data_IF_341239567469
#
_entry.id   IF_341239567469
#
_cell.length_a   1.000
_cell.length_b   1.000
_cell.length_c   1.000
_cell.angle_alpha   90.00
_cell.angle_beta   90.00
_cell.angle_gamma   90.00
#
_symmetry.space_group_name_H-M   'P 1'
#
loop_
_entity.id
_entity.type
_entity.pdbx_description
1 polymer ?
#
# COMPACT_ATOMS: atom_id res chain seq x y z
N UNK A 1 19.64 -4.46 -7.76
CA UNK A 1 19.28 -5.40 -8.65
C UNK A 1 17.67 -5.53 -9.42
N UNK A 2 17.41 -4.64 -10.72
CA UNK A 2 15.93 -5.00 -10.69
C UNK A 2 15.75 -6.28 -11.05
N UNK A 3 14.70 -6.94 -10.99
CA UNK A 3 14.02 -8.01 -11.23
C UNK A 3 14.35 -8.93 -12.74
N UNK A 4 14.51 -7.77 -14.06
CA UNK A 4 14.42 -8.47 -14.91
C UNK A 4 16.11 -8.68 -14.67
N UNK A 5 17.11 -8.77 -14.25
CA UNK A 5 18.08 -9.62 -14.14
C UNK A 5 18.28 -11.34 -13.40
N UNK A 6 16.96 -11.68 -12.86
CA UNK A 6 16.91 -12.72 -12.63
C UNK A 6 16.10 -13.90 -13.91
N UNK A 7 15.63 -12.78 -15.05
CA UNK A 7 15.19 -13.70 -15.85
C UNK A 7 16.59 -14.15 -16.82
N UNK A 8 17.37 -15.24 -16.63
CA UNK A 8 18.68 -16.27 -16.96
C UNK A 8 18.23 -16.40 -18.86
N UNK A 9 16.81 -16.48 -18.67
CA UNK A 9 16.16 -17.36 -19.98
C UNK A 9 16.86 -16.32 -21.40
N UNK A 10 16.53 -15.05 -21.41
CA UNK A 10 17.32 -14.34 -22.55
C UNK A 10 18.22 -14.03 -22.60
N UNK A 11 19.24 -15.19 -22.32
CA UNK A 11 20.79 -15.44 -22.72
C UNK A 11 21.19 -14.96 -23.97
N UNK A 12 22.78 -14.15 -23.70
CA UNK A 12 23.57 -13.73 -24.84
C UNK A 12 23.37 -14.27 -26.14
N UNK A 13 22.54 -15.13 -26.45
CA UNK A 13 22.18 -15.45 -27.87
C UNK A 13 21.23 -14.58 -28.55
N UNK A 14 20.43 -13.87 -27.39
CA UNK A 14 19.01 -12.73 -28.37
C UNK A 14 20.06 -11.45 -28.01
N UNK A 15 20.21 -10.92 -29.22
CA UNK A 15 20.46 -9.06 -29.19
C UNK A 15 19.44 -8.14 -28.41
N UNK A 16 20.04 -7.34 -28.03
CA UNK A 16 19.36 -6.48 -26.79
C UNK A 16 20.13 -4.79 -26.96
N UNK A 17 19.47 -3.91 -26.46
CA UNK A 17 19.39 -2.81 -27.08
C UNK A 17 18.63 -1.67 -25.38
N UNK A 18 19.52 -0.65 -25.51
CA UNK A 18 18.64 0.22 -24.21
C UNK A 18 17.75 1.08 -24.98
N UNK A 19 16.58 1.45 -24.87
CA UNK A 19 15.56 2.99 -25.54
C UNK A 19 15.22 3.31 -24.42
N UNK A 20 15.34 4.53 -24.55
CA UNK A 20 14.59 5.40 -23.60
C UNK A 20 15.02 4.78 -22.20
N UNK A 21 15.85 4.15 -21.88
CA UNK A 21 16.06 3.43 -20.26
C UNK A 21 15.45 2.42 -20.45
N UNK A 22 14.99 1.77 -21.51
CA UNK A 22 14.22 0.34 -20.95
C UNK A 22 15.04 -0.59 -22.11
N UNK A 23 14.95 -1.36 -21.32
CA UNK A 23 16.04 -2.73 -21.87
C UNK A 23 14.77 -2.97 -23.06
N UNK A 24 15.68 -3.40 -24.30
CA UNK A 24 14.69 -4.25 -25.21
C UNK A 24 15.45 -5.48 -25.88
N UNK A 25 14.87 -6.31 -26.01
CA UNK A 25 15.11 -7.39 -27.09
C UNK A 25 14.81 -7.51 -28.29
N UNK A 26 15.56 -8.46 -29.17
CA UNK A 26 15.14 -8.43 -31.08
C UNK A 26 14.23 -9.90 -30.91
N UNK A 27 12.88 -8.94 -31.34
CA UNK A 27 11.65 -10.57 -31.19
C UNK A 27 11.85 -11.47 -32.33
N UNK A 28 12.58 -11.29 -33.46
CA UNK A 28 13.23 -11.98 -34.04
C UNK A 28 14.33 -12.89 -33.33
N UNK A 29 14.97 -12.61 -32.72
CA UNK A 29 16.01 -13.48 -32.03
C UNK A 29 15.13 -14.39 -31.13
N UNK A 30 14.28 -13.90 -30.84
CA UNK A 30 13.34 -14.91 -29.29
C UNK A 30 12.80 -15.51 -30.03
N UNK A 31 12.07 -15.32 -31.45
CA UNK A 31 11.23 -16.48 -32.02
C UNK A 31 12.26 -17.05 -32.80
N UNK A 32 13.50 -17.67 -32.87
CA UNK A 32 14.20 -18.20 -33.51
C UNK A 32 15.13 -18.93 -32.51
N UNK A 33 14.90 -18.19 -30.81
CA UNK A 33 15.43 -19.55 -29.99
C UNK A 33 14.12 -20.42 -29.01
N UNK A 34 12.91 -19.81 -29.18
CA UNK A 34 11.24 -20.06 -28.75
C UNK A 34 10.90 -20.11 -29.43
N UNK A 35 10.99 -20.30 -31.02
CA UNK A 35 9.99 -20.74 -31.73
C UNK A 35 9.44 -22.28 -32.24
N UNK A 36 9.02 -22.35 -32.74
CA UNK A 36 8.69 -23.76 -33.36
C UNK A 36 9.85 -24.94 -33.71
N UNK A 37 10.86 -24.75 -33.40
CA UNK A 37 11.97 -25.25 -34.38
C UNK A 37 11.89 -25.10 -35.62
N UNK A 38 11.24 -24.55 -36.54
CA UNK A 38 10.85 -24.16 -37.93
C UNK A 38 11.85 -23.12 -38.50
N UNK A 39 12.21 -22.98 -39.70
CA UNK A 39 12.76 -22.55 -40.32
C UNK A 39 12.65 -21.00 -40.41
N UNK A 40 11.57 -20.60 -40.16
CA UNK A 40 11.64 -19.00 -39.86
C UNK A 40 10.81 -18.26 -38.92
N UNK A 41 12.02 -17.29 -38.31
CA UNK A 41 11.21 -16.83 -37.07
C UNK A 41 10.63 -15.51 -37.77
N UNK A 42 10.65 -15.52 -38.66
CA UNK A 42 9.69 -13.92 -39.04
C UNK A 42 8.05 -14.05 -39.57
N UNK A 43 8.10 -15.44 -40.61
CA UNK A 43 6.71 -16.09 -40.31
C UNK A 43 5.81 -15.87 -39.14
N UNK A 44 6.69 -16.79 -37.95
CA UNK A 44 5.90 -17.34 -36.86
C UNK A 44 5.82 -15.57 -35.70
N UNK A 45 6.45 -14.60 -36.17
CA UNK A 45 6.54 -13.73 -35.52
C UNK A 45 5.52 -12.97 -36.11
N UNK A 46 5.07 -12.76 -37.63
CA UNK A 46 4.13 -12.09 -38.36
C UNK A 46 2.50 -12.66 -37.73
N UNK A 47 2.70 -14.14 -37.51
CA UNK A 47 1.42 -14.81 -36.78
C UNK A 47 1.21 -14.21 -35.64
N UNK A 48 2.02 -14.14 -34.83
CA UNK A 48 2.14 -13.53 -33.72
C UNK A 48 1.30 -12.51 -33.78
N UNK A 49 2.41 -11.42 -34.16
CA UNK A 49 1.85 -9.87 -34.48
C UNK A 49 -0.12 -10.12 -34.65
N UNK A 50 -0.50 -10.98 -35.48
CA UNK A 50 -1.68 -10.97 -36.10
C UNK A 50 -2.78 -11.52 -35.17
N UNK A 51 -2.15 -12.49 -34.49
CA UNK A 51 -2.90 -12.69 -33.20
C UNK A 51 -2.99 -11.98 -31.79
N UNK A 52 -2.02 -11.13 -31.51
CA UNK A 52 -1.76 -10.08 -31.01
C UNK A 52 -2.79 -8.62 -31.48
N UNK A 53 -2.88 -8.15 -32.40
CA UNK A 53 -3.86 -7.18 -33.18
C UNK A 53 -5.33 -7.35 -32.97
N UNK A 54 -5.68 -8.98 -32.96
CA UNK A 54 -6.93 -9.48 -32.87
C UNK A 54 -7.69 -9.47 -31.36
N UNK A 55 -6.77 -9.44 -30.34
CA UNK A 55 -7.08 -9.69 -29.21
C UNK A 55 -6.61 -7.43 -28.26
N UNK A 56 -6.46 -6.60 -29.51
CA UNK A 56 -6.84 -5.64 -29.55
C UNK A 56 -5.36 -4.61 -28.79
N UNK A 57 -4.28 -5.56 -28.91
CA UNK A 57 -3.07 -5.30 -28.35
C UNK A 57 -2.18 -4.55 -29.50
N UNK A 58 -1.77 -3.18 -28.95
CA UNK A 58 -1.47 -2.20 -30.00
C UNK A 58 -0.07 -2.74 -30.25
N UNK A 59 0.44 -3.36 -30.73
CA UNK A 59 2.09 -3.82 -31.38
C UNK A 59 2.32 -2.40 -32.44
N UNK A 60 2.11 -1.96 -32.80
CA UNK A 60 2.45 -1.02 -33.84
C UNK A 60 2.82 0.26 -32.78
N UNK A 61 2.60 0.64 -31.52
CA UNK A 61 3.29 1.55 -30.56
C UNK A 61 4.15 0.74 -29.58
N UNK A 62 4.25 -0.47 -29.66
CA UNK A 62 4.86 -1.36 -28.43
C UNK A 62 6.21 -2.04 -28.95
N UNK A 63 6.09 -1.85 -30.46
CA UNK A 63 7.34 -2.43 -30.99
C UNK A 63 8.16 -1.72 -31.80
N UNK A 64 8.97 -1.64 -31.48
CA UNK A 64 10.23 -0.57 -32.35
C UNK A 64 10.93 -1.09 -32.93
N UNK A 65 11.23 -0.32 -34.23
CA UNK A 65 12.30 -0.75 -35.28
C UNK A 65 13.71 -0.49 -34.90
N UNK A 66 14.83 -1.52 -34.40
CA UNK A 66 15.93 -0.91 -34.26
C UNK A 66 16.74 -1.57 -35.23
N UNK A 67 18.20 -0.63 -35.94
CA UNK A 67 19.13 -1.70 -36.21
C UNK A 67 20.42 -1.75 -35.61
N UNK A 68 20.42 -2.60 -35.18
CA UNK A 68 21.91 -3.10 -35.11
C UNK A 68 22.99 -2.85 -35.71
N UNK A 69 24.34 -2.67 -34.79
CA UNK A 69 24.99 -2.66 -35.69
C UNK A 69 25.90 -3.51 -36.23
N UNK A 70 26.49 -3.56 -37.59
CA UNK A 70 27.16 -4.17 -38.67
C UNK A 70 26.53 -3.67 -40.25
N UNK A 71 27.74 -3.76 -40.99
CA UNK A 71 27.27 -3.43 -42.23
C UNK A 71 25.94 -4.14 -43.10
N UNK A 72 25.02 -3.83 -43.83
CA UNK A 72 23.92 -4.34 -44.50
C UNK A 72 23.19 -4.98 -43.54
N UNK A 73 22.51 -4.61 -42.40
CA UNK A 73 21.98 -4.84 -41.22
C UNK A 73 20.39 -4.27 -41.83
N UNK A 74 19.32 -4.97 -41.60
CA UNK A 74 18.10 -4.48 -41.50
C UNK A 74 18.32 -3.91 -40.48
N UNK A 75 16.54 -2.78 -40.12
CA UNK A 75 15.94 -2.98 -39.06
C UNK A 75 15.30 -4.10 -38.63
N UNK A 76 15.07 -4.07 -37.67
CA UNK A 76 14.63 -5.57 -36.71
C UNK A 76 13.62 -4.91 -35.62
N UNK A 77 12.23 -5.72 -35.85
CA UNK A 77 11.30 -5.71 -34.34
C UNK A 77 12.21 -6.10 -32.74
N UNK A 78 11.88 -4.87 -32.24
CA UNK A 78 12.07 -4.91 -30.77
C UNK A 78 11.59 -4.73 -29.36
N UNK A 79 11.36 -5.78 -28.56
CA UNK A 79 9.95 -5.43 -27.98
C UNK A 79 10.60 -4.92 -26.14
N UNK A 80 10.13 -4.72 -25.19
CA UNK A 80 10.50 -4.63 -24.03
C UNK A 80 9.88 -6.28 -23.33
N UNK A 81 10.26 -6.42 -22.13
CA UNK A 81 10.07 -7.88 -21.41
C UNK A 81 8.37 -7.49 -20.85
N UNK A 82 7.58 -6.58 -20.54
CA UNK A 82 6.04 -6.21 -20.60
C UNK A 82 5.27 -7.24 -21.87
N UNK A 83 5.93 -6.44 -23.35
CA UNK A 83 5.64 -7.05 -24.18
C UNK A 83 5.28 -8.97 -24.68
N UNK A 84 7.14 -9.09 -24.58
CA UNK A 84 7.04 -10.78 -24.20
C UNK A 84 6.10 -11.61 -23.13
N UNK A 85 6.33 -11.12 -22.15
CA UNK A 85 4.86 -11.68 -21.09
C UNK A 85 3.77 -11.42 -22.38
N UNK A 86 3.47 -10.80 -22.92
CA UNK A 86 2.37 -10.45 -23.41
C UNK A 86 2.08 -11.23 -24.89
N UNK A 87 3.33 -11.25 -25.59
CA UNK A 87 3.65 -12.40 -26.67
C UNK A 87 3.41 -13.88 -25.90
N UNK A 88 4.01 -14.37 -25.18
CA UNK A 88 4.05 -15.75 -23.86
C UNK A 88 2.62 -16.06 -24.00
N UNK A 89 1.42 -15.15 -23.58
CA UNK A 89 0.07 -15.77 -23.30
C UNK A 89 -0.49 -16.19 -24.41
N UNK A 90 0.18 -16.17 -25.93
CA UNK A 90 -0.68 -15.87 -26.87
C UNK A 90 -0.18 -16.71 -28.04
N UNK A 91 1.18 -17.51 -28.20
CA UNK A 91 2.13 -18.30 -28.43
C UNK A 91 1.95 -19.24 -27.59
N UNK A 92 1.75 -20.52 -29.14
CA UNK A 92 1.39 -21.63 -28.46
C UNK A 92 2.45 -22.82 -28.46
N UNK A 93 3.76 -22.22 -28.68
CA UNK A 93 5.12 -22.98 -28.64
C UNK A 93 5.73 -23.65 -27.15
N UNK A 94 6.23 -25.23 -27.75
CA UNK A 94 6.59 -25.69 -26.31
C UNK A 94 7.73 -25.16 -25.57
N UNK A 95 8.78 -24.41 -26.41
CA UNK A 95 9.71 -23.61 -25.74
C UNK A 95 9.86 -22.29 -25.07
N UNK A 96 8.24 -21.73 -25.17
CA UNK A 96 7.74 -20.67 -23.79
C UNK A 96 6.91 -21.63 -22.91
N UNK A 97 6.73 -22.56 -22.83
CA UNK A 97 6.16 -23.44 -21.47
C UNK A 97 7.33 -22.50 -19.79
N UNK A 98 8.63 -22.45 -19.85
CA UNK A 98 9.20 -22.12 -18.83
C UNK A 98 8.27 -20.77 -18.82
N UNK A 99 8.26 -19.66 -19.79
CA UNK A 99 8.10 -18.01 -20.01
C UNK A 99 6.75 -18.06 -19.08
N UNK A 100 5.61 -19.22 -19.20
CA UNK A 100 4.42 -19.34 -18.63
C UNK A 100 4.50 -20.02 -17.24
N UNK A 101 5.27 -20.70 -17.23
CA UNK A 101 5.28 -21.32 -15.73
C UNK A 101 5.95 -20.16 -14.72
N UNK A 102 6.50 -19.04 -15.30
CA UNK A 102 7.24 -18.22 -14.50
C UNK A 102 5.71 -17.28 -14.45
N UNK A 103 5.38 -17.10 -15.17
CA UNK A 103 3.96 -16.00 -15.38
C UNK A 103 3.08 -16.70 -13.93
N UNK A 104 3.23 -17.93 -14.33
CA UNK A 104 2.11 -18.31 -13.37
C UNK A 104 2.13 -18.31 -11.79
N UNK A 105 3.63 -18.60 -11.46
CA UNK A 105 4.33 -18.64 -10.45
C UNK A 105 4.46 -17.13 -9.86
N UNK A 106 4.96 -16.14 -10.45
CA UNK A 106 4.82 -14.87 -9.61
C UNK A 106 3.24 -13.77 -10.02
N UNK A 107 2.48 -14.26 -10.69
CA UNK A 107 0.63 -14.19 -10.35
C UNK A 107 0.39 -14.77 -9.30
N UNK A 108 0.69 -16.22 -8.88
CA UNK A 108 0.10 -16.26 -8.00
C UNK A 108 0.73 -16.30 -6.08
N UNK A 109 2.14 -15.75 -6.50
CA UNK A 109 2.75 -15.18 -5.55
C UNK A 109 2.55 -13.31 -5.23
N UNK A 110 1.53 -13.13 -6.25
CA UNK A 110 1.63 -11.63 -5.93
C UNK A 110 0.01 -11.43 -5.85
N UNK A 111 -0.56 -12.61 -6.07
CA UNK A 111 -2.25 -12.72 -5.89
C UNK A 111 -2.16 -12.89 -3.93
N UNK A 112 -1.33 -13.88 -3.71
CA UNK A 112 -1.15 -14.55 -2.16
C UNK A 112 -1.23 -13.38 -1.81
N UNK A 113 0.43 -12.46 -2.05
CA UNK A 113 0.48 -11.51 -1.10
C UNK A 113 0.06 -10.51 -0.56
N UNK A 114 -1.18 -9.86 -1.87
CA UNK A 114 -2.12 -9.29 -1.92
C UNK A 114 -3.08 -9.62 -0.86
N UNK A 115 -4.17 -10.88 -0.91
CA UNK A 115 -4.73 -11.47 -0.22
C UNK A 115 -4.40 -11.55 1.48
N UNK A 116 -3.04 -11.60 1.72
CA UNK A 116 -2.48 -11.58 2.59
C UNK A 116 -2.67 -10.63 3.69
N UNK A 117 -2.15 -9.66 2.93
CA UNK A 117 -2.07 -8.22 3.14
C UNK A 117 -3.15 -7.75 3.57
N UNK A 118 -4.13 -8.01 2.69
CA UNK A 118 -5.80 -8.08 3.01
C UNK A 118 -6.19 -8.34 4.45
N UNK A 119 -5.99 -9.54 4.40
CA UNK A 119 -6.23 -10.67 5.66
C UNK A 119 -5.17 -9.89 6.59
N UNK A 120 -4.46 -9.32 6.99
CA UNK A 120 -3.54 -8.73 8.43
C UNK A 120 -4.14 -7.41 8.57
N UNK A 121 -4.67 -6.59 7.27
CA UNK A 121 -5.40 -5.63 8.01
C UNK A 121 -6.80 -5.75 7.93
N UNK A 122 -7.43 -6.24 8.06
CA UNK A 122 -8.82 -6.74 8.54
C UNK A 122 -8.49 -7.20 9.92
N UNK A 123 -7.65 -8.26 10.13
CA UNK A 123 -7.40 -8.87 11.89
C UNK A 123 -7.12 -7.34 12.68
N UNK A 124 -6.00 -6.49 11.98
CA UNK A 124 -5.84 -5.46 12.69
C UNK A 124 -7.23 -4.77 13.09
N UNK A 125 -7.99 -4.35 12.27
CA UNK A 125 -9.09 -3.40 12.32
C UNK A 125 -10.05 -4.63 13.36
N UNK A 126 -10.12 -5.97 13.19
CA UNK A 126 -10.91 -6.66 13.88
C UNK A 126 -10.64 -6.87 15.50
N UNK A 127 -8.63 -7.02 15.88
CA UNK A 127 -8.02 -6.32 17.05
C UNK A 127 -8.50 -5.19 17.85
N UNK A 128 -8.48 -4.13 16.80
CA UNK A 128 -8.77 -2.76 17.29
C UNK A 128 -10.42 -2.88 17.73
N UNK A 129 -11.45 -3.22 17.21
CA UNK A 129 -12.63 -3.76 17.29
C UNK A 129 -12.68 -4.03 18.39
N UNK A 130 -12.10 -5.08 18.91
CA UNK A 130 -12.19 -5.96 20.32
C UNK A 130 -11.75 -4.77 21.15
N UNK A 131 -10.74 -4.47 21.28
CA UNK A 131 -10.05 -3.77 22.22
C UNK A 131 -11.20 -2.51 22.86
N UNK A 132 -11.60 -1.99 21.87
CA UNK A 132 -12.64 -1.00 22.19
C UNK A 132 -14.17 -1.85 23.03
N UNK A 133 -14.30 -2.58 22.09
CA UNK A 133 -15.64 -2.93 22.97
C UNK A 133 -15.31 -3.71 24.32
N UNK A 134 -13.87 -4.38 24.78
CA UNK A 134 -13.61 -4.71 25.96
C UNK A 134 -13.43 -3.74 26.91
N UNK A 135 -12.93 -2.75 26.32
CA UNK A 135 -12.88 -1.05 27.10
C UNK A 135 -14.21 -1.05 27.60
N UNK A 136 -15.26 -0.67 26.66
CA UNK A 136 -16.63 -0.11 27.36
C UNK A 136 -17.11 -1.10 27.62
N UNK A 137 -17.21 -2.27 27.78
CA UNK A 137 -17.50 -3.10 28.95
C UNK A 137 -17.05 -3.14 30.07
N UNK A 138 -15.48 -3.09 30.08
CA UNK A 138 -14.91 -2.43 31.56
C UNK A 138 -15.24 -1.46 32.20
N UNK A 139 -15.93 -0.39 31.30
CA UNK A 139 -16.75 0.94 31.90
C UNK A 139 -17.48 0.68 32.45
N UNK A 140 -18.75 -0.07 31.80
CA UNK A 140 -19.76 -0.41 32.58
C UNK A 140 -19.78 -1.34 34.32
N UNK A 141 -18.47 -2.66 33.56
CA UNK A 141 -18.44 -3.45 34.50
C UNK A 141 -17.89 -3.08 35.99
N UNK A 142 -16.87 -1.92 36.10
CA UNK A 142 -16.02 -0.83 37.03
C UNK A 142 -16.46 0.45 37.38
N UNK A 143 -18.13 0.52 37.02
CA UNK A 143 -18.44 1.39 37.37
C UNK A 143 -19.53 1.33 38.42
N UNK A 144 -19.61 2.24 39.73
CA UNK A 144 -20.57 2.26 40.73
C UNK A 144 -21.96 1.81 40.20
N UNK A 145 -22.56 2.38 39.66
CA UNK A 145 -24.00 2.12 38.73
C UNK A 145 -24.30 1.17 37.51
N UNK A 146 -23.37 0.51 37.12
CA UNK A 146 -23.32 0.13 35.83
C UNK A 146 -23.91 1.23 34.83
N UNK A 147 -23.70 2.39 34.62
CA UNK A 147 -24.17 3.50 34.14
C UNK A 147 -22.81 4.40 34.14
N UNK A 148 -21.95 3.91 32.72
CA UNK A 148 -20.88 4.93 32.57
C UNK A 148 -21.13 6.11 31.75
N UNK A 149 -20.38 7.22 31.68
CA UNK A 149 -20.43 8.39 30.93
C UNK A 149 -19.51 8.20 29.56
N UNK A 150 -20.13 7.51 28.39
CA UNK A 150 -19.24 7.03 27.50
C UNK A 150 -18.61 8.22 27.03
N UNK A 151 -19.65 9.16 26.92
CA UNK A 151 -18.43 10.85 26.08
C UNK A 151 -17.88 11.05 26.92
N UNK A 152 -17.36 11.32 28.10
CA UNK A 152 -16.29 11.91 29.28
C UNK A 152 -15.98 10.87 29.30
N UNK A 153 -15.57 9.65 28.98
CA UNK A 153 -14.73 8.84 28.83
C UNK A 153 -14.02 8.57 27.90
N UNK A 154 -14.36 8.86 26.74
CA UNK A 154 -13.85 9.37 25.29
C UNK A 154 -13.38 10.49 25.43
N UNK A 155 -13.92 11.47 25.46
CA UNK A 155 -13.36 12.77 25.72
C UNK A 155 -12.38 12.66 26.56
N UNK A 156 -11.57 12.40 27.74
CA UNK A 156 -10.61 12.02 28.08
C UNK A 156 -9.31 11.61 27.26
N UNK A 157 -9.53 11.21 26.17
CA UNK A 157 -8.46 10.57 24.89
C UNK A 157 -8.31 11.67 24.77
N UNK A 158 -8.32 12.95 24.97
CA UNK A 158 -7.94 14.41 24.97
C UNK A 158 -6.11 14.50 25.28
N UNK A 159 -5.86 13.19 26.31
CA UNK A 159 -4.73 13.55 27.16
C UNK A 159 -3.97 13.24 26.00
N UNK A 160 -4.09 12.57 24.12
CA UNK A 160 -3.54 11.56 23.64
C UNK A 160 -3.14 13.01 22.17
N UNK A 161 -4.20 13.64 22.44
CA UNK A 161 -4.33 14.81 21.19
C UNK A 161 -4.09 16.40 21.75
N UNK A 162 -3.97 16.47 23.25
CA UNK A 162 -4.46 18.01 23.62
C UNK A 162 -5.71 18.44 23.32
N UNK A 163 -6.20 17.71 22.31
CA UNK A 163 -7.29 17.98 21.65
C UNK A 163 -8.77 17.31 22.35
N UNK A 164 -10.39 17.87 22.16
CA UNK A 164 -11.22 17.33 22.55
C UNK A 164 -11.63 16.93 21.35
N UNK A 165 -12.81 16.27 21.33
CA UNK A 165 -13.65 15.67 19.79
C UNK A 165 -13.88 16.57 18.56
N UNK A 166 -14.70 17.83 19.24
CA UNK A 166 -15.11 18.92 18.17
C UNK A 166 -13.71 19.58 18.36
N UNK A 167 -12.85 19.58 18.85
CA UNK A 167 -11.14 20.51 18.04
C UNK A 167 -10.71 19.85 17.16
N UNK A 168 -10.97 18.06 17.56
CA UNK A 168 -10.09 17.59 16.21
C UNK A 168 -10.74 17.18 15.06
N UNK A 169 -12.28 17.17 15.33
CA UNK A 169 -13.18 17.74 14.06
C UNK A 169 -13.03 18.66 12.83
N UNK A 170 -12.58 19.77 13.72
CA UNK A 170 -12.34 21.48 12.95
C UNK A 170 -10.95 20.91 12.56
N UNK A 171 -9.79 20.56 13.39
CA UNK A 171 -8.85 20.96 12.90
C UNK A 171 -8.61 19.43 11.64
N UNK A 172 -9.13 18.55 11.45
CA UNK A 172 -9.47 17.79 9.90
C UNK A 172 -10.05 18.34 9.07
N UNK A 173 -10.96 19.90 9.54
CA UNK A 173 -11.75 20.31 8.47
C UNK A 173 -12.64 19.03 7.89
N UNK A 174 -13.82 18.25 8.93
CA UNK A 174 -14.65 17.12 8.52
C UNK A 174 -16.11 17.73 8.90
N UNK A 175 -16.77 17.46 7.73
CA UNK A 175 -18.10 18.19 8.01
C UNK A 175 -18.97 16.48 8.99
N UNK A 176 -20.04 16.75 8.75
CA UNK A 176 -20.84 16.65 9.98
C UNK A 176 -20.97 14.76 10.31
N UNK A 177 -21.24 14.20 8.30
CA UNK A 177 -20.87 12.70 8.28
C UNK A 177 -19.75 12.37 8.30
N UNK A 178 -18.65 12.71 8.02
CA UNK A 178 -17.07 12.33 8.53
C UNK A 178 -16.84 12.51 10.09
N UNK A 179 -17.52 13.47 10.41
CA UNK A 179 -17.04 13.39 11.91
C UNK A 179 -17.74 12.55 12.60
N UNK A 180 -18.85 11.85 12.08
CA UNK A 180 -19.24 10.38 12.63
C UNK A 180 -18.48 9.31 12.76
N UNK A 181 -17.43 9.68 11.56
CA UNK A 181 -16.08 8.12 11.39
C UNK A 181 -14.69 8.74 11.70
N UNK A 182 -14.88 9.83 12.73
CA UNK A 182 -13.75 10.43 12.86
C UNK A 182 -12.63 9.86 13.00
N UNK A 183 -12.55 8.32 13.64
CA UNK A 183 -10.98 7.24 13.49
C UNK A 183 -11.12 6.95 11.54
N UNK A 184 -11.46 7.10 10.89
CA UNK A 184 -11.73 6.64 9.53
C UNK A 184 -10.59 8.12 8.97
N UNK A 185 -10.47 9.25 9.39
CA UNK A 185 -9.63 10.29 8.98
C UNK A 185 -8.15 10.36 10.36
N UNK A 186 -8.08 9.76 11.40
CA UNK A 186 -6.97 10.05 12.20
C UNK A 186 -5.85 8.81 11.25
N UNK A 187 -4.43 9.25 11.33
CA UNK A 187 -3.49 8.61 10.97
C UNK A 187 -3.40 7.47 11.81
N UNK A 188 -2.58 6.33 10.98
CA UNK A 188 -2.16 5.32 11.28
C UNK A 188 -1.50 5.55 13.09
N UNK A 189 -0.83 6.45 13.35
CA UNK A 189 0.02 6.80 15.21
C UNK A 189 -1.06 7.33 15.87
N UNK A 190 -2.26 7.81 15.54
CA UNK A 190 -2.84 8.01 16.39
C UNK A 190 -3.54 7.11 16.65
N UNK A 191 -4.43 6.05 15.68
CA UNK A 191 -4.93 5.15 15.77
C UNK A 191 -4.48 4.18 16.80
N UNK A 192 -3.48 3.84 16.76
CA UNK A 192 -2.40 2.95 17.30
C UNK A 192 -2.30 3.70 19.07
N UNK A 193 -1.87 4.95 19.00
CA UNK A 193 -2.06 6.04 20.10
C UNK A 193 -3.72 5.55 21.60
N UNK A 194 -4.90 5.60 20.15
CA UNK A 194 -6.29 5.44 20.66
C UNK A 194 -6.02 3.86 21.58
N UNK A 195 -5.94 2.90 20.52
CA UNK A 195 -5.89 1.42 20.75
C UNK A 195 -4.98 1.40 22.41
N UNK A 196 -3.63 1.84 22.23
CA UNK A 196 -2.83 1.45 23.20
C UNK A 196 -3.63 2.20 24.73
N UNK A 197 -3.85 3.56 24.81
CA UNK A 197 -4.35 3.98 25.81
C UNK A 197 -5.91 3.25 26.16
N UNK A 198 -6.17 2.78 25.44
CA UNK A 198 -8.06 2.29 25.54
C UNK A 198 -8.01 0.45 26.18
N UNK A 199 -6.70 0.17 26.03
CA UNK A 199 -5.90 -1.04 26.61
C UNK A 199 -5.53 -0.69 27.66
N UNK A 200 -4.58 0.28 28.22
CA UNK A 200 -4.64 0.69 28.88
C UNK A 200 -4.67 1.30 30.55
N UNK A 201 -5.94 1.98 29.86
CA UNK A 201 -7.01 2.34 30.64
C UNK A 201 -7.70 1.48 31.71
N UNK A 202 -8.21 0.51 30.39
CA UNK A 202 -8.88 -0.89 30.83
C UNK A 202 -8.24 -1.82 32.30
N UNK A 203 -6.86 -1.53 31.90
CA UNK A 203 -6.06 -2.44 32.60
C UNK A 203 -6.33 -1.76 34.60
N UNK A 204 -5.86 -0.44 34.19
CA UNK A 204 -5.75 0.26 35.28
C UNK A 204 -7.08 0.29 35.92
N UNK A 205 -8.23 0.40 35.40
CA UNK A 205 -9.94 0.44 36.01
C UNK A 205 -9.97 -1.29 36.76
N UNK A 206 -9.73 -2.22 36.24
CA UNK A 206 -9.68 -3.41 36.71
C UNK A 206 -8.71 -3.93 37.60
N UNK A 207 -7.43 -2.97 37.74
CA UNK A 207 -6.63 -3.17 38.90
C UNK A 207 -7.03 -2.29 40.26
N UNK A 208 -7.58 -0.96 39.93
CA UNK A 208 -8.37 -0.42 40.72
C UNK A 208 -9.36 -1.17 41.65
N UNK A 209 -10.08 -2.39 41.41
CA UNK A 209 -10.86 -3.17 42.54
C UNK A 209 -11.93 -2.93 42.96
N UNK A 210 -12.28 -1.34 43.13
CA UNK A 210 -13.70 -0.77 44.12
C UNK A 210 -14.31 -0.26 42.62
N UNK A 211 -15.04 -0.05 42.89
CA UNK A 211 -16.15 0.68 42.32
C UNK A 211 -15.82 2.15 41.84
N UNK A 212 -15.91 2.74 40.52
CA UNK A 212 -15.36 3.32 40.19
C UNK A 212 -16.95 4.83 39.54
N UNK A 213 -16.35 6.13 40.17
CA UNK A 213 -17.28 7.08 39.83
C UNK A 213 -16.89 7.42 37.95
N UNK A 214 -17.62 8.07 37.30
CA UNK A 214 -17.28 8.86 36.33
C UNK A 214 -16.32 9.38 36.20
N UNK A 215 -15.64 10.33 37.31
CA UNK A 215 -14.40 11.03 37.10
C UNK A 215 -12.92 10.06 37.04
N UNK A 216 -13.42 9.01 38.29
CA UNK A 216 -12.28 8.20 38.15
C UNK A 216 -11.94 7.50 37.15
N UNK A 217 -13.06 6.93 36.47
CA UNK A 217 -13.26 6.04 35.17
C UNK A 217 -12.14 7.31 33.96
N UNK A 218 -12.79 8.79 34.12
CA UNK A 218 -11.93 9.82 33.20
C UNK A 218 -10.32 10.07 33.65
N UNK A 219 -10.48 10.12 34.83
CA UNK A 219 -8.97 10.57 35.11
C UNK A 219 -7.89 9.35 34.39
N UNK A 220 -8.36 8.15 34.50
CA UNK A 220 -7.66 6.77 34.88
C UNK A 220 -7.37 6.95 33.13
N UNK A 221 -8.18 7.20 32.29
CA UNK A 221 -8.40 6.88 30.95
C UNK A 221 -7.62 8.46 30.46
N UNK A 222 -7.35 9.56 30.78
CA UNK A 222 -6.67 10.69 30.87
C UNK A 222 -5.07 10.15 30.74
N UNK A 223 -5.08 10.26 31.89
CA UNK A 223 -4.02 9.46 32.63
C UNK A 223 -3.19 8.38 31.54
N UNK A 224 -3.68 7.42 30.95
CA UNK A 224 -3.32 6.55 30.06
C UNK A 224 -2.85 7.33 28.79
N UNK A 225 -4.21 7.99 28.49
CA UNK A 225 -3.72 8.63 27.24
C UNK A 225 -2.53 9.71 27.09
N UNK A 226 -2.13 10.14 28.66
CA UNK A 226 -0.58 11.10 28.52
C UNK A 226 0.37 10.33 28.43
N UNK A 227 0.18 8.96 28.93
CA UNK A 227 1.59 7.70 29.13
C UNK A 227 2.02 7.49 27.48
N UNK A 228 0.95 7.39 27.12
CA UNK A 228 0.92 7.01 25.47
C UNK A 228 1.36 8.30 24.53
N UNK A 229 1.16 9.48 24.76
CA UNK A 229 1.33 10.63 24.20
C UNK A 229 3.08 10.82 24.43
N UNK A 230 3.40 10.43 25.48
CA UNK A 230 4.92 10.44 25.59
C UNK A 230 5.57 9.76 24.59
N UNK A 231 5.13 8.28 24.52
CA UNK A 231 5.77 7.85 23.52
C UNK A 231 5.56 7.96 22.32
N UNK A 232 4.54 8.36 21.57
CA UNK A 232 4.08 8.37 20.26
C UNK A 232 4.48 9.56 19.94
N UNK A 233 4.65 10.64 20.65
CA UNK A 233 4.54 12.20 20.15
C UNK A 233 6.15 12.52 19.40
N UNK A 234 7.57 12.01 20.79
CA UNK A 234 8.28 11.98 20.35
C UNK A 234 8.83 11.46 18.85
N UNK A 235 8.23 10.55 18.86
CA UNK A 235 8.61 9.46 17.38
C UNK A 235 7.89 10.04 15.90
N UNK A 236 6.53 10.98 16.37
CA UNK A 236 6.34 11.55 15.56
C UNK A 236 6.69 12.97 14.98
N UNK A 237 7.28 13.72 15.68
CA UNK A 237 7.87 14.90 15.59
C UNK A 237 9.23 14.11 15.14
N UNK A 238 9.87 13.25 15.30
CA UNK A 238 11.06 12.69 14.90
C UNK A 238 10.94 12.61 12.96
N UNK A 239 9.86 11.51 12.81
CA UNK A 239 9.40 11.90 11.32
C UNK A 239 9.16 13.13 10.92
N UNK A 240 8.85 14.16 11.16
CA UNK A 240 7.96 15.02 10.60
C UNK A 240 6.81 15.08 10.44
N UNK A 241 6.08 14.19 11.23
CA UNK A 241 4.60 13.96 10.75
C UNK A 241 3.66 14.32 11.88
N UNK A 242 2.41 14.87 11.30
CA UNK A 242 1.48 15.40 12.38
C UNK A 242 0.74 13.54 12.89
N UNK A 243 0.79 14.49 13.96
CA UNK A 243 0.16 12.90 15.12
C UNK A 243 -1.05 12.36 14.70
N UNK A 244 -2.52 13.30 14.28
CA UNK A 244 -3.52 13.69 14.30
C UNK A 244 -3.73 13.25 12.94
N UNK A 245 -2.80 13.98 11.56
CA UNK A 245 -3.59 13.46 10.58
C UNK A 245 -2.77 12.68 9.76
N UNK A 246 -2.02 12.11 10.11
CA UNK A 246 -0.63 11.60 9.53
C UNK A 246 -0.11 12.36 8.71
N UNK A 247 -0.04 13.61 8.17
CA UNK A 247 0.20 14.09 7.11
C UNK A 247 1.86 14.35 7.05
N UNK A 248 2.83 14.48 6.65
CA UNK A 248 4.00 15.39 6.65
C UNK A 248 3.80 16.65 7.48
N UNK A 249 4.37 17.27 8.49
CA UNK A 249 4.70 18.69 8.91
C UNK A 249 5.33 19.39 7.59
N UNK A 250 4.39 19.86 7.26
CA UNK A 250 5.71 20.88 6.33
C UNK A 250 6.84 21.24 6.69
N UNK A 251 7.92 21.39 5.70
CA UNK A 251 9.29 22.32 6.76
C UNK A 251 8.90 23.48 6.74
N UNK A 252 9.87 24.67 8.06
CA UNK A 252 9.09 26.04 8.22
C UNK A 252 9.62 26.64 7.12
N UNK A 253 9.11 26.74 6.42
CA UNK A 253 9.85 27.81 5.12
C UNK A 253 8.32 27.47 3.53
N UNK A 254 7.67 26.37 3.44
CA UNK A 254 7.11 26.08 2.04
C UNK A 254 5.82 27.13 1.92
N UNK A 255 5.64 27.65 2.91
CA UNK A 255 4.54 29.02 2.36
C UNK A 255 4.91 30.68 2.40
N UNK A 256 5.84 31.19 1.81
CA UNK A 256 5.67 32.24 1.62
C UNK A 256 5.03 32.70 -0.02
N UNK A 257 3.52 32.98 0.51
CA UNK A 257 2.71 33.04 -0.77
C UNK A 257 1.50 33.58 -0.68
N UNK A 258 1.83 34.71 -0.63
CA UNK A 258 0.90 35.88 -0.89
C UNK A 258 -1.00 36.25 -0.12
N UNK A 259 -0.40 36.83 0.94
CA UNK A 259 -1.66 37.17 1.35
C UNK A 259 -1.72 38.41 0.60
N UNK A 260 -3.02 38.28 -0.93
CA UNK A 260 -2.99 39.71 -2.05
C UNK A 260 -4.49 40.31 -1.26
N UNK A 261 -3.83 41.34 -0.84
CA UNK A 261 -4.86 42.41 -0.08
C UNK A 261 -5.70 42.50 -0.94
N UNK A 262 -7.11 42.26 -1.74
CA UNK A 262 -7.92 42.94 -2.43
C UNK A 262 -9.67 42.99 -1.33
#
# INVERSE_FOLDING_TARGET
MSGLEQFQEFDGTIRKVIINGVMHFSVIDVFKNYGSKSTNPRMEWSEAQKKLDQQGFDVVNRILQHQFPGQGQRPTPVADFDTFLRIAMIVTFKNWEGIRDYMVTATREKIEAIADAQRERDEIRQRSKRIRLSYTETLVETHEKSKPDFARATNAGRGLFDMVTSQLVEYLGLNESQARRLRDHLGDLALTGITMYEALAKHDMLAFGDALNHQQQADMTYQAAREILQIVKPRADRLKIDLVSGKPLLSPGAYSGSVRAK
#
